data_IF_207188408087
#
_entry.id   IF_207188408087
#
_cell.length_a   1.000
_cell.length_b   1.000
_cell.length_c   1.000
_cell.angle_alpha   90.00
_cell.angle_beta   90.00
_cell.angle_gamma   90.00
#
_symmetry.space_group_name_H-M   'P 1'
#
loop_
_entity.id
_entity.type
_entity.pdbx_description
1 polymer ?
#
# COMPACT_ATOMS: atom_id res chain seq x y z
N UNK A 1 13.85 6.00 6.39
CA UNK A 1 14.34 7.85 6.97
C UNK A 1 15.73 7.34 7.71
N UNK A 2 15.66 6.22 8.97
CA UNK A 2 17.22 6.21 9.21
C UNK A 2 18.55 5.68 7.79
N UNK A 3 18.22 5.08 7.32
CA UNK A 3 19.31 4.78 6.21
C UNK A 3 19.17 6.44 5.49
N UNK A 4 18.11 6.86 4.96
CA UNK A 4 17.98 7.90 4.56
C UNK A 4 18.84 9.29 4.73
N UNK A 5 19.16 9.29 5.92
CA UNK A 5 19.67 10.19 7.14
C UNK A 5 21.19 9.68 7.16
N UNK A 6 21.52 8.62 6.91
CA UNK A 6 22.97 8.11 6.98
C UNK A 6 22.95 8.56 5.13
N UNK A 7 22.61 7.90 4.49
CA UNK A 7 22.86 8.21 3.10
C UNK A 7 23.47 9.58 2.74
N UNK A 8 22.59 10.69 3.08
CA UNK A 8 22.23 12.12 3.04
C UNK A 8 23.53 12.35 4.20
N UNK A 9 24.71 12.03 5.22
CA UNK A 9 25.50 12.10 5.46
C UNK A 9 24.89 12.93 7.06
N UNK A 10 23.67 12.92 7.49
CA UNK A 10 22.94 13.08 8.56
C UNK A 10 23.15 12.42 10.05
N UNK A 11 23.95 12.74 10.85
CA UNK A 11 23.80 12.65 12.45
C UNK A 11 22.68 12.52 12.80
N UNK A 12 21.37 11.77 13.26
CA UNK A 12 20.53 12.10 13.95
C UNK A 12 20.95 12.37 15.09
N UNK A 13 20.13 13.16 16.21
CA UNK A 13 20.17 13.08 17.66
C UNK A 13 19.17 11.81 17.98
N UNK A 14 19.31 11.18 17.54
CA UNK A 14 18.38 10.03 18.42
C UNK A 14 17.71 9.17 17.17
N UNK A 15 18.42 7.63 16.55
CA UNK A 15 18.24 6.94 15.41
C UNK A 15 17.12 5.95 15.73
N UNK A 16 16.70 5.51 16.91
CA UNK A 16 15.88 4.69 17.57
C UNK A 16 16.08 3.30 16.31
N UNK A 17 16.95 3.30 15.62
CA UNK A 17 17.32 1.98 14.98
C UNK A 17 17.23 0.61 15.85
N UNK A 18 17.66 0.80 17.06
CA UNK A 18 17.90 -0.59 17.83
C UNK A 18 16.69 -0.83 18.60
N UNK A 19 15.70 0.11 19.27
CA UNK A 19 14.52 0.23 19.92
C UNK A 19 13.12 -0.12 19.13
N UNK A 20 13.10 0.39 17.71
CA UNK A 20 11.92 0.46 16.81
C UNK A 20 11.43 -0.87 16.53
N UNK A 21 12.41 -1.84 16.05
CA UNK A 21 11.99 -3.36 15.55
C UNK A 21 11.58 -3.87 16.61
N UNK A 22 11.90 -3.94 17.85
CA UNK A 22 11.89 -4.71 19.48
C UNK A 22 10.14 -4.22 19.45
N UNK A 23 10.04 -2.70 19.29
CA UNK A 23 8.65 -2.67 19.32
C UNK A 23 7.48 -2.98 18.76
N UNK A 24 8.11 -3.03 17.46
CA UNK A 24 7.21 -3.60 16.53
C UNK A 24 6.60 -4.92 16.74
N UNK A 25 7.78 -6.03 16.97
CA UNK A 25 7.60 -7.56 17.66
C UNK A 25 6.89 -7.27 18.64
N UNK A 26 6.75 -6.63 19.54
CA UNK A 26 6.22 -6.71 20.98
C UNK A 26 4.44 -5.68 20.27
N UNK A 27 4.38 -5.29 19.42
CA UNK A 27 3.03 -5.02 18.69
C UNK A 27 2.12 -6.00 18.45
N UNK A 28 2.76 -6.85 17.72
CA UNK A 28 2.36 -8.00 16.92
C UNK A 28 1.51 -8.97 17.96
N UNK A 29 2.76 -9.23 19.28
CA UNK A 29 2.88 -10.36 20.19
C UNK A 29 1.28 -10.16 21.07
N UNK A 30 1.71 -8.33 21.34
CA UNK A 30 0.52 -7.87 22.15
C UNK A 30 -1.36 -7.96 20.95
N UNK A 31 -1.40 -7.50 19.92
CA UNK A 31 -2.37 -8.32 18.92
C UNK A 31 -2.89 -9.45 19.19
N UNK A 32 -1.93 -10.57 19.10
CA UNK A 32 -2.23 -12.31 19.58
C UNK A 32 -2.52 -12.36 20.09
N UNK A 33 -1.98 -11.70 21.51
CA UNK A 33 -2.62 -12.00 22.96
C UNK A 33 -3.84 -11.19 23.47
N UNK A 34 -4.32 -10.52 22.10
CA UNK A 34 -5.32 -9.80 22.28
C UNK A 34 -5.22 -8.78 24.09
N UNK A 35 -4.10 -8.26 24.17
CA UNK A 35 -3.01 -7.77 25.05
C UNK A 35 -3.68 -5.57 24.53
N UNK A 36 -4.79 -5.36 24.00
CA UNK A 36 -4.94 -4.10 23.33
C UNK A 36 -4.49 -2.97 24.03
N UNK A 37 -4.39 -3.03 25.28
CA UNK A 37 -4.38 -1.38 26.20
C UNK A 37 -2.56 -1.68 25.87
N UNK A 38 -1.64 -2.73 26.24
CA UNK A 38 -0.04 -2.95 25.83
C UNK A 38 0.07 -2.42 24.45
N UNK A 39 -0.90 -2.73 23.15
CA UNK A 39 -0.21 -2.81 21.54
C UNK A 39 -0.48 -0.94 21.82
N UNK A 40 -1.74 -0.73 22.09
CA UNK A 40 -1.64 1.01 21.96
C UNK A 40 -0.90 1.47 22.76
N UNK A 41 0.03 1.27 24.05
CA UNK A 41 0.98 2.08 24.47
C UNK A 41 2.34 1.91 23.73
N UNK A 42 2.30 0.80 23.00
CA UNK A 42 3.73 0.31 22.08
C UNK A 42 3.62 1.08 20.81
N UNK A 43 2.33 0.67 20.39
CA UNK A 43 2.32 1.67 19.08
C UNK A 43 1.97 3.42 18.90
N UNK A 44 1.90 4.19 20.12
CA UNK A 44 2.06 5.58 20.76
C UNK A 44 3.55 5.64 20.93
N UNK A 45 4.78 5.07 21.57
CA UNK A 45 5.25 4.94 21.33
C UNK A 45 6.68 5.16 20.04
N UNK A 46 6.35 4.11 19.39
CA UNK A 46 6.58 4.14 18.11
C UNK A 46 6.20 5.35 16.93
N UNK A 47 4.65 5.82 17.31
CA UNK A 47 4.53 6.78 16.53
C UNK A 47 5.52 8.18 17.02
N UNK A 48 5.83 8.22 18.14
CA UNK A 48 6.63 9.44 19.04
C UNK A 48 8.17 9.05 18.46
N UNK A 49 9.11 7.93 18.15
CA UNK A 49 9.98 7.73 17.49
C UNK A 49 10.12 8.61 15.99
N UNK A 50 8.96 7.79 15.29
CA UNK A 50 8.97 8.21 13.89
C UNK A 50 8.72 9.67 13.56
N UNK A 51 7.62 10.51 14.42
CA UNK A 51 7.61 12.27 14.83
C UNK A 51 8.96 12.78 15.34
N UNK A 52 9.66 12.20 16.06
CA UNK A 52 11.02 12.76 16.63
C UNK A 52 11.75 12.35 14.86
N UNK A 53 12.16 11.45 14.60
CA UNK A 53 13.01 11.37 13.12
C UNK A 53 12.96 12.13 12.22
N UNK A 54 11.49 12.37 11.75
CA UNK A 54 10.89 12.78 11.16
C UNK A 54 11.39 14.67 11.23
N UNK A 55 10.89 15.29 12.62
CA UNK A 55 10.90 16.58 12.61
C UNK A 55 12.92 16.34 12.12
N UNK A 56 13.65 15.55 12.93
CA UNK A 56 14.82 15.74 13.05
C UNK A 56 15.51 15.79 11.50
N UNK A 57 15.14 14.82 10.86
CA UNK A 57 15.31 15.03 9.55
C UNK A 57 14.90 16.25 8.54
N UNK A 58 13.73 16.51 8.87
CA UNK A 58 12.94 17.82 8.42
C UNK A 58 14.33 19.42 8.53
N UNK A 59 14.71 19.20 10.02
CA UNK A 59 15.90 20.30 10.14
C UNK A 59 16.50 20.29 9.28
N UNK A 60 17.58 19.81 8.94
CA UNK A 60 18.58 19.17 8.26
C UNK A 60 18.42 19.44 6.82
N UNK A 61 17.19 19.55 6.20
CA UNK A 61 16.59 19.26 4.91
C UNK A 61 17.95 20.06 3.94
N UNK A 62 18.00 21.98 4.29
CA UNK A 62 18.88 22.41 3.86
C UNK A 62 20.14 21.98 3.27
N UNK A 63 20.85 21.25 4.66
CA UNK A 63 21.79 20.63 4.80
C UNK A 63 22.46 19.59 3.17
N UNK A 64 20.94 18.95 3.04
CA UNK A 64 21.04 18.42 1.61
C UNK A 64 21.04 18.86 0.36
N UNK A 65 22.34 18.69 -0.37
CA UNK A 65 22.03 19.21 -1.68
C UNK A 65 21.07 18.91 -2.87
N UNK A 66 20.84 19.10 -3.56
CA UNK A 66 19.71 19.48 -4.77
C UNK A 66 19.97 17.85 -5.36
N UNK A 67 19.11 17.20 -5.52
CA UNK A 67 19.19 15.90 -6.58
C UNK A 67 18.60 14.84 -6.19
N UNK A 68 18.55 13.36 -6.23
CA UNK A 68 17.69 12.61 -6.64
C UNK A 68 17.81 11.66 -4.38
N UNK A 69 18.60 11.81 -4.21
CA UNK A 69 18.71 11.89 -2.89
C UNK A 69 17.70 12.92 -1.49
N UNK A 70 17.75 14.29 -2.18
CA UNK A 70 16.80 14.62 -1.28
C UNK A 70 15.45 14.85 -1.92
N UNK A 71 14.94 14.44 -2.97
CA UNK A 71 13.98 14.29 -3.38
C UNK A 71 12.76 12.94 -2.77
N UNK A 72 14.42 11.61 -2.78
CA UNK A 72 13.78 10.76 -2.18
C UNK A 72 13.66 11.10 -0.46
N UNK A 73 14.23 12.08 0.08
CA UNK A 73 14.34 12.46 1.57
C UNK A 73 12.94 12.73 2.08
N UNK A 74 12.67 13.93 0.72
CA UNK A 74 11.52 14.90 0.97
C UNK A 74 10.45 13.65 0.58
N UNK A 75 10.06 13.02 -0.12
CA UNK A 75 8.86 11.75 -0.33
C UNK A 75 8.57 10.90 0.73
N UNK A 76 10.28 10.85 1.65
CA UNK A 76 9.69 9.81 2.92
C UNK A 76 9.47 11.09 3.70
N UNK A 77 9.82 11.95 4.10
CA UNK A 77 8.65 13.14 4.98
C UNK A 77 7.82 13.02 4.52
N UNK A 78 6.98 13.28 3.37
CA UNK A 78 5.80 13.81 3.56
C UNK A 78 5.15 12.39 3.40
N UNK A 79 5.45 11.29 3.12
CA UNK A 79 4.13 10.00 3.34
C UNK A 79 4.51 9.52 4.81
N UNK A 80 5.69 9.82 5.89
CA UNK A 80 5.65 9.48 6.89
C UNK A 80 4.85 10.67 7.86
N UNK A 81 4.97 12.05 7.09
CA UNK A 81 3.93 13.09 7.28
C UNK A 81 2.45 12.54 7.79
N UNK A 82 1.99 11.65 6.05
CA UNK A 82 0.36 11.64 6.21
C UNK A 82 0.35 10.15 7.09
N UNK A 83 1.43 9.23 7.41
CA UNK A 83 1.00 7.88 7.72
C UNK A 83 0.73 8.63 9.45
N UNK A 84 1.21 9.46 10.27
CA UNK A 84 1.12 10.01 11.54
C UNK A 84 0.40 11.10 11.63
N UNK A 85 -0.15 11.63 10.84
CA UNK A 85 -1.74 12.30 10.46
C UNK A 85 -3.18 11.55 10.80
N UNK A 86 -2.85 10.32 9.89
CA UNK A 86 -3.75 9.03 9.65
C UNK A 86 -4.13 8.87 10.78
N UNK A 87 -5.95 8.55 11.17
CA UNK A 87 -6.76 8.33 12.09
C UNK A 87 -7.16 6.97 11.84
N UNK A 88 -8.24 6.38 12.67
CA UNK A 88 -9.19 5.20 12.72
C UNK A 88 -9.49 5.46 11.58
N UNK A 89 -10.46 6.96 11.29
CA UNK A 89 -11.73 7.45 10.19
C UNK A 89 -10.99 7.54 9.23
N UNK A 90 -10.38 7.97 8.83
CA UNK A 90 -9.46 8.71 7.79
C UNK A 90 -9.83 7.61 6.50
N UNK A 91 -10.08 8.43 5.41
CA UNK A 91 -9.90 7.69 3.99
C UNK A 91 -8.87 7.51 3.24
N UNK A 92 -8.26 6.65 2.42
CA UNK A 92 -7.32 6.35 1.51
C UNK A 92 -6.04 6.44 2.40
N UNK A 93 -6.08 5.53 3.23
CA UNK A 93 -5.41 4.88 3.80
C UNK A 93 -3.84 4.26 3.69
N UNK A 94 -2.67 4.99 3.96
CA UNK A 94 -1.58 4.34 4.04
C UNK A 94 -1.04 3.24 4.43
N UNK A 95 -0.63 2.43 3.71
CA UNK A 95 -0.43 0.80 4.02
C UNK A 95 1.19 0.17 4.25
N UNK A 96 1.61 0.90 2.92
CA UNK A 96 3.18 0.50 3.29
C UNK A 96 3.75 1.82 2.61
N UNK A 97 4.86 2.19 3.27
CA UNK A 97 5.50 2.91 2.81
C UNK A 97 6.58 3.29 1.51
N UNK A 98 6.97 1.96 1.08
CA UNK A 98 7.35 1.05 0.35
C UNK A 98 6.47 1.33 -0.72
N UNK A 99 5.41 1.44 -1.03
CA UNK A 99 4.84 1.09 -2.27
C UNK A 99 3.45 1.75 -1.76
N UNK A 100 3.22 3.29 -1.71
CA UNK A 100 2.31 3.80 -1.28
C UNK A 100 0.76 4.00 -1.74
N UNK A 101 0.39 3.15 -2.70
CA UNK A 101 -0.32 2.79 -3.94
C UNK A 101 -1.75 1.70 -3.51
N UNK A 102 -0.46 0.61 -2.89
CA UNK A 102 -1.36 -0.28 -2.48
C UNK A 102 -2.84 -0.53 -1.56
N UNK A 103 -3.80 -1.10 -1.92
CA UNK A 103 -5.05 -1.01 -1.05
C UNK A 103 -4.64 -2.01 0.02
N UNK A 104 -5.95 -2.02 0.93
CA UNK A 104 -6.10 -3.49 1.65
C UNK A 104 -7.39 -3.90 1.34
N UNK A 105 -7.13 -5.03 0.97
CA UNK A 105 -8.08 -5.94 0.52
C UNK A 105 -8.68 -6.91 1.56
N UNK A 106 -10.35 -7.04 1.26
CA UNK A 106 -10.55 -8.37 1.97
C UNK A 106 -10.33 -9.61 1.75
N UNK A 107 -9.64 -10.49 2.09
CA UNK A 107 -9.49 -11.79 1.73
C UNK A 107 -11.20 -13.18 1.73
N UNK A 108 -12.16 -12.54 2.86
CA UNK A 108 -13.09 -13.63 3.04
C UNK A 108 -12.60 -14.88 3.95
N UNK A 109 -11.22 -15.01 3.97
CA UNK A 109 -10.98 -16.17 5.08
C UNK A 109 -10.62 -15.37 6.47
N UNK A 110 -11.22 -16.62 7.37
CA UNK A 110 -11.07 -16.52 8.30
C UNK A 110 -9.77 -16.30 9.22
N UNK A 111 -8.31 -17.46 9.16
CA UNK A 111 -7.29 -17.12 9.51
C UNK A 111 -6.12 -15.95 8.73
N UNK A 112 -6.51 -15.49 7.14
CA UNK A 112 -5.65 -14.07 6.97
C UNK A 112 -7.00 -13.33 6.51
N UNK A 113 -7.48 -12.42 7.30
CA UNK A 113 -8.45 -11.48 6.78
C UNK A 113 -8.23 -10.27 5.66
N UNK A 114 -6.54 -10.17 5.54
CA UNK A 114 -6.49 -8.86 4.89
C UNK A 114 -5.32 -9.13 3.84
N UNK A 115 -5.05 -8.76 2.58
CA UNK A 115 -3.95 -8.59 2.09
C UNK A 115 -3.21 -7.01 1.66
N UNK A 116 -2.42 -7.03 1.05
CA UNK A 116 -2.24 -5.35 0.38
C UNK A 116 -1.40 -5.40 -0.82
N UNK A 117 -1.96 -4.73 -1.86
CA UNK A 117 -1.77 -4.84 -3.22
C UNK A 117 -2.57 -4.06 -3.69
N UNK A 118 -2.83 -3.92 -5.34
CA UNK A 118 -3.45 -3.98 -6.12
C UNK A 118 -4.22 -4.45 -6.82
N UNK A 119 -5.70 -4.47 -7.03
CA UNK A 119 -6.27 -5.81 -7.94
C UNK A 119 -6.29 -5.43 -9.04
N UNK A 120 -6.06 -6.21 -9.62
CA UNK A 120 -5.58 -6.44 -10.98
C UNK A 120 -6.68 -7.77 -11.91
N UNK A 121 -7.46 -7.36 -13.11
CA UNK A 121 -7.93 -8.09 -14.23
C UNK A 121 -7.05 -8.76 -15.30
N UNK A 122 -6.58 -10.21 -15.54
CA UNK A 122 -5.70 -10.89 -16.70
C UNK A 122 -6.90 -11.00 -17.05
N UNK A 123 -7.06 -11.11 -18.75
CA UNK A 123 -7.48 -11.58 -19.80
C UNK A 123 -6.62 -12.56 -20.53
N UNK A 124 -7.28 -13.85 -20.88
CA UNK A 124 -6.34 -14.35 -21.84
C UNK A 124 -7.28 -15.15 -22.90
N UNK A 125 -6.46 -15.64 -23.47
CA UNK A 125 -7.58 -16.14 -24.60
C UNK A 125 -8.00 -17.91 -24.47
N UNK A 126 -9.09 -18.14 -24.30
CA UNK A 126 -9.46 -19.80 -23.99
C UNK A 126 -8.62 -20.80 -24.14
N UNK A 127 -8.43 -20.37 -25.99
CA UNK A 127 -7.77 -21.80 -26.48
C UNK A 127 -6.05 -21.10 -26.30
N UNK A 128 -5.09 -22.19 -25.61
CA UNK A 128 -4.24 -21.33 -25.64
C UNK A 128 -3.12 -20.85 -24.39
N UNK A 129 -4.32 -19.96 -23.71
CA UNK A 129 -3.73 -18.98 -22.32
C UNK A 129 -3.23 -17.73 -22.54
N UNK A 130 -3.40 -17.36 -24.27
CA UNK A 130 -2.26 -16.35 -24.39
C UNK A 130 -2.80 -15.20 -23.48
N UNK A 131 -1.88 -14.16 -23.01
CA UNK A 131 -2.74 -13.06 -22.57
C UNK A 131 -2.45 -12.02 -23.62
N UNK A 132 -4.01 -11.38 -23.21
CA UNK A 132 -4.15 -10.47 -24.43
C UNK A 132 -4.99 -8.73 -23.63
N UNK A 133 -4.64 -9.51 -22.33
CA UNK A 133 -4.74 -7.83 -21.63
C UNK A 133 -4.73 -8.11 -20.40
N UNK A 134 -4.42 -7.03 -19.43
CA UNK A 134 -3.73 -6.94 -17.95
C UNK A 134 -3.70 -5.37 -17.55
N UNK A 135 -4.75 -5.54 -16.62
CA UNK A 135 -5.20 -3.81 -16.26
C UNK A 135 -5.13 -3.92 -14.44
N UNK A 136 -4.34 -3.09 -14.12
CA UNK A 136 -4.65 -2.80 -13.25
C UNK A 136 -5.51 -1.67 -12.26
N UNK A 137 -6.60 -2.20 -11.19
CA UNK A 137 -7.63 -1.54 -10.35
C UNK A 137 -7.06 -0.62 -9.16
N UNK A 138 -6.84 0.35 -8.98
CA UNK A 138 -6.75 0.85 -7.52
C UNK A 138 -8.02 1.76 -6.89
N UNK A 139 -7.73 1.81 -6.08
CA UNK A 139 -8.61 1.68 -4.85
C UNK A 139 -10.07 0.76 -4.52
N UNK A 140 -9.32 -0.49 -4.84
CA UNK A 140 -10.04 -1.93 -4.04
C UNK A 140 -11.12 -1.89 -4.51
N UNK A 141 -11.92 -1.50 -6.11
CA UNK A 141 -13.09 -1.41 -6.64
C UNK A 141 -13.76 -3.16 -6.37
N UNK A 142 -15.02 -2.77 -6.42
CA UNK A 142 -15.49 -4.22 -6.36
C UNK A 142 -15.71 -5.43 -7.57
N UNK A 143 -15.62 -6.30 -7.53
CA UNK A 143 -15.09 -7.33 -8.23
C UNK A 143 -15.72 -7.36 -9.74
N UNK A 144 -17.29 -7.08 -9.70
CA UNK A 144 -18.32 -7.19 -10.81
C UNK A 144 -17.60 -5.84 -11.52
N UNK A 145 -17.50 -4.80 -10.79
CA UNK A 145 -17.25 -3.52 -11.71
C UNK A 145 -15.66 -3.72 -12.39
N UNK A 146 -14.87 -4.80 -12.76
CA UNK A 146 -13.74 -4.90 -13.18
C UNK A 146 -13.88 -5.71 -15.07
N UNK A 147 -15.01 -6.56 -14.81
CA UNK A 147 -14.96 -6.90 -16.50
C UNK A 147 -15.40 -6.38 -17.15
N UNK A 148 -16.12 -4.98 -17.33
CA UNK A 148 -16.24 -3.96 -18.75
C UNK A 148 -14.84 -3.30 -19.14
N UNK A 149 -13.93 -2.53 -17.79
CA UNK A 149 -13.05 -2.22 -18.32
C UNK A 149 -11.81 -2.95 -18.91
N UNK A 150 -11.59 -4.33 -18.25
CA UNK A 150 -11.19 -5.35 -18.74
C UNK A 150 -11.46 -5.59 -20.68
N UNK A 151 -12.45 -6.15 -21.04
CA UNK A 151 -13.44 -6.14 -22.14
C UNK A 151 -12.92 -5.22 -22.96
N UNK A 152 -13.49 -3.62 -22.82
CA UNK A 152 -12.86 -2.70 -22.90
C UNK A 152 -10.96 -3.12 -23.44
N UNK A 153 -10.41 -2.88 -22.36
CA UNK A 153 -8.94 -2.85 -22.83
C UNK A 153 -8.25 -4.08 -23.33
N UNK A 154 -8.59 -5.22 -23.64
CA UNK A 154 -8.94 -6.15 -24.76
C UNK A 154 -9.16 -6.20 -26.17
N UNK A 155 -10.74 -5.40 -25.91
CA UNK A 155 -11.07 -4.58 -27.70
C UNK A 155 -9.92 -3.73 -28.02
N UNK A 156 -9.42 -2.79 -27.32
CA UNK A 156 -8.82 -2.05 -27.43
C UNK A 156 -6.68 -2.33 -28.50
N UNK A 157 -6.80 -3.49 -27.34
CA UNK A 157 -5.38 -4.16 -27.32
C UNK A 157 -5.77 -4.90 -28.90
N UNK A 158 -6.68 -5.93 -29.05
CA UNK A 158 -6.36 -6.68 -30.24
C UNK A 158 -7.64 -6.03 -31.48
N UNK A 159 -7.95 -4.91 -31.26
CA UNK A 159 -8.71 -4.66 -32.36
C UNK A 159 -10.16 -5.31 -32.42
N UNK A 160 -10.90 -6.20 -31.94
CA UNK A 160 -11.56 -7.36 -31.70
C UNK A 160 -12.37 -7.33 -30.61
N UNK A 161 -13.44 -7.33 -30.60
CA UNK A 161 -14.68 -7.62 -29.57
C UNK A 161 -14.26 -8.99 -28.89
N UNK A 162 -14.36 -9.32 -28.29
CA UNK A 162 -14.51 -10.81 -27.68
C UNK A 162 -15.73 -11.12 -27.62
N UNK A 163 -16.43 -12.58 -28.47
CA UNK A 163 -18.01 -13.06 -28.56
C UNK A 163 -18.22 -13.66 -27.48
N UNK A 164 -17.05 -14.12 -26.70
CA UNK A 164 -17.53 -15.18 -25.41
C UNK A 164 -16.26 -14.29 -24.49
N UNK A 165 -16.77 -14.12 -23.40
CA UNK A 165 -15.77 -14.15 -22.14
C UNK A 165 -16.15 -15.05 -21.11
N UNK A 166 -15.39 -15.77 -20.44
CA UNK A 166 -15.58 -16.49 -18.94
C UNK A 166 -14.77 -15.79 -18.39
N UNK A 167 -15.57 -15.63 -16.71
CA UNK A 167 -14.75 -15.11 -15.71
C UNK A 167 -15.46 -15.75 -14.04
N UNK A 168 -14.42 -15.40 -12.97
CA UNK A 168 -14.62 -15.94 -12.02
C UNK A 168 -16.05 -15.73 -11.30
N UNK A 169 -17.29 -16.19 -11.01
CA UNK A 169 -18.50 -16.65 -10.37
C UNK A 169 -18.23 -14.90 -9.71
N UNK A 170 -17.66 -14.44 -8.74
CA UNK A 170 -17.39 -13.30 -8.02
C UNK A 170 -17.17 -11.75 -9.17
N UNK A 171 -16.92 -12.10 -10.12
CA UNK A 171 -16.88 -10.74 -11.07
C UNK A 171 -17.80 -11.02 -11.79
N UNK A 172 -19.26 -11.97 -11.41
CA UNK A 172 -20.19 -11.70 -12.25
C UNK A 172 -20.83 -10.38 -12.45
N UNK A 173 -21.03 -10.08 -13.95
CA UNK A 173 -21.07 -8.92 -14.46
C UNK A 173 -22.68 -9.22 -14.47
N UNK A 174 -24.01 -8.49 -14.34
CA UNK A 174 -25.12 -8.91 -15.26
C UNK A 174 -25.04 -7.59 -16.37
N UNK A 175 -24.89 -8.00 -17.59
CA UNK A 175 -25.11 -7.19 -18.56
C UNK A 175 -26.79 -6.07 -18.71
N UNK A 176 -26.64 -5.04 -18.94
CA UNK A 176 -28.30 -4.43 -18.89
C UNK A 176 -29.08 -5.16 -19.96
N UNK A 177 -30.05 -5.57 -19.28
CA UNK A 177 -31.15 -6.10 -19.65
C UNK A 177 -31.57 -4.97 -20.83
N UNK A 178 -31.97 -5.63 -22.64
CA UNK A 178 -32.67 -4.80 -23.62
C UNK A 178 -33.92 -4.68 -23.43
#
# INVERSE_FOLDING_TARGET
>A
MVGLAKEAGIELRQSYARLAPRLAIQVGRYAHARQFKRMRRALRQFKGYAGRIRRDLRRHLQDIPQGPLRERVLDALWLVGRLLEQGPKSKDKLFSLHEPEVDCISKGKARVRYEFGTRVSLATTLDGGFMVGARSFPGNPYDGHTPAPALEQVAILTDTRPSLAVVDRAMAWAPPRS
#
